data_IF_488674735674
#
_entry.id   IF_488674735674
#
_cell.length_a   1.000
_cell.length_b   1.000
_cell.length_c   1.000
_cell.angle_alpha   90.00
_cell.angle_beta   90.00
_cell.angle_gamma   90.00
#
_symmetry.space_group_name_H-M   'P 1'
#
loop_
_entity.id
_entity.type
_entity.pdbx_description
1 polymer ?
#
# COMPACT_ATOMS: atom_id res chain seq x y z
N UNK A 1 -9.34 1.96 -35.39
CA UNK A 1 -7.19 1.78 -35.14
C UNK A 1 -6.89 2.05 -33.51
N UNK A 2 -7.13 1.30 -33.41
CA UNK A 2 -6.27 1.16 -31.81
C UNK A 2 -4.78 0.86 -31.82
N UNK A 3 -4.02 2.78 -31.65
CA UNK A 3 -2.54 2.42 -31.69
C UNK A 3 -2.14 1.83 -30.24
N UNK A 4 -0.94 0.66 -30.73
CA UNK A 4 -0.48 -0.02 -29.43
C UNK A 4 0.24 1.28 -28.44
N UNK A 5 -0.66 1.24 -27.20
CA UNK A 5 -0.31 1.62 -26.06
C UNK A 5 1.36 0.68 -25.90
N UNK A 6 2.30 1.81 -26.01
CA UNK A 6 3.82 1.31 -25.24
C UNK A 6 3.85 0.73 -23.84
N UNK A 7 3.96 -0.58 -24.04
CA UNK A 7 4.16 -1.10 -22.77
C UNK A 7 5.28 -0.46 -22.24
N UNK A 8 5.07 0.13 -20.83
CA UNK A 8 6.07 0.61 -20.10
C UNK A 8 7.41 -0.79 -19.65
N UNK A 9 8.60 -0.57 -19.77
CA UNK A 9 9.82 -1.60 -19.09
C UNK A 9 8.85 -1.85 -18.15
N UNK A 10 8.65 -3.14 -17.82
CA UNK A 10 8.96 -3.93 -16.25
C UNK A 10 9.40 -4.07 -15.42
N UNK A 11 10.96 -3.16 -15.22
CA UNK A 11 11.83 -3.31 -14.35
C UNK A 11 11.99 -2.49 -13.24
N UNK A 12 11.32 -2.15 -12.70
CA UNK A 12 11.05 -1.28 -11.30
C UNK A 12 11.34 -2.27 -9.93
N UNK A 13 11.90 -3.59 -9.93
CA UNK A 13 12.27 -3.95 -8.65
C UNK A 13 13.19 -2.92 -8.46
N UNK A 14 13.16 -2.52 -6.41
CA UNK A 14 14.90 -2.12 -6.27
C UNK A 14 15.95 -2.99 -6.58
N UNK A 15 16.66 -2.23 -6.71
CA UNK A 15 18.71 -2.62 -7.53
C UNK A 15 19.24 -3.95 -5.94
N UNK A 16 19.06 -4.48 -6.32
CA UNK A 16 19.21 -5.55 -4.94
C UNK A 16 18.91 -6.76 -5.01
N UNK A 17 19.86 -7.98 -4.01
CA UNK A 17 19.07 -9.36 -3.98
C UNK A 17 17.83 -8.91 -2.72
N UNK A 18 17.22 -10.01 -2.91
CA UNK A 18 15.97 -10.03 -2.16
C UNK A 18 16.75 -10.80 -0.93
N UNK A 19 16.09 -10.37 -0.07
CA UNK A 19 16.38 -10.74 1.18
C UNK A 19 15.45 -11.29 2.35
N UNK A 20 15.23 -12.83 2.57
CA UNK A 20 13.92 -13.29 3.22
C UNK A 20 14.49 -13.46 4.65
N UNK A 21 13.36 -13.06 5.74
CA UNK A 21 13.69 -12.60 7.19
C UNK A 21 13.79 -14.23 7.90
N UNK A 22 14.64 -14.42 8.45
CA UNK A 22 14.62 -15.84 9.41
C UNK A 22 13.22 -16.32 9.82
N UNK A 23 12.95 -17.50 9.34
CA UNK A 23 11.58 -18.39 10.08
C UNK A 23 10.66 -17.40 9.71
N UNK A 24 10.64 -16.67 8.31
CA UNK A 24 9.45 -16.62 7.64
C UNK A 24 9.72 -17.81 6.67
N UNK A 25 8.31 -18.45 6.28
CA UNK A 25 8.04 -19.50 5.27
C UNK A 25 6.54 -19.29 4.22
N UNK A 26 6.75 -19.29 3.42
CA UNK A 26 5.49 -19.09 2.70
C UNK A 26 4.78 -20.04 1.24
N UNK A 27 3.93 -20.12 1.02
CA UNK A 27 3.52 -21.01 -0.47
C UNK A 27 2.79 -20.33 -1.11
N UNK A 28 2.21 -20.53 -2.49
CA UNK A 28 1.69 -19.79 -3.49
C UNK A 28 1.60 -20.50 -4.32
N UNK A 29 -0.38 -20.75 -4.69
CA UNK A 29 -1.05 -22.06 -5.64
C UNK A 29 -1.87 -21.31 -6.24
N UNK A 30 -2.22 -21.78 -7.21
CA UNK A 30 -3.76 -21.80 -8.30
C UNK A 30 -4.59 -22.76 -7.55
N UNK A 31 -5.65 -22.98 -6.68
CA UNK A 31 -6.19 -23.61 -6.11
C UNK A 31 -8.01 -23.58 -7.23
N UNK A 32 -7.80 -23.07 -8.22
CA UNK A 32 -9.15 -22.45 -8.85
C UNK A 32 -9.75 -21.23 -8.77
N UNK A 33 -9.73 -20.40 -8.08
CA UNK A 33 -10.52 -19.27 -8.01
C UNK A 33 -10.47 -18.69 -9.19
N UNK A 34 -9.10 -18.22 -9.10
CA UNK A 34 -8.87 -17.49 -11.08
C UNK A 34 -8.34 -18.69 -11.84
N UNK A 35 -8.07 -18.82 -13.23
CA UNK A 35 -8.45 -19.52 -14.12
C UNK A 35 -6.93 -20.38 -14.19
N UNK A 36 -6.20 -19.34 -14.22
CA UNK A 36 -4.67 -20.05 -14.35
C UNK A 36 -3.53 -19.22 -13.79
N UNK A 37 -3.92 -18.37 -12.88
CA UNK A 37 -2.64 -17.42 -12.35
C UNK A 37 -2.95 -18.12 -10.56
N UNK A 38 -1.94 -17.90 -9.86
CA UNK A 38 -1.84 -18.20 -8.14
C UNK A 38 -2.87 -17.28 -7.52
N UNK A 39 -3.98 -17.63 -6.90
CA UNK A 39 -4.62 -17.12 -6.34
C UNK A 39 -5.00 -17.39 -4.66
N UNK A 40 -4.08 -18.62 -4.16
CA UNK A 40 -4.04 -18.61 -2.73
C UNK A 40 -2.68 -18.28 -2.29
N UNK A 41 -2.44 -17.79 -0.99
CA UNK A 41 -0.78 -17.97 -0.73
C UNK A 41 -1.31 -17.94 1.07
N UNK A 42 -0.19 -18.65 1.76
CA UNK A 42 -0.21 -18.74 3.22
C UNK A 42 1.57 -18.56 3.20
N UNK A 43 1.75 -17.18 4.78
CA UNK A 43 2.86 -17.01 5.08
C UNK A 43 2.51 -17.59 6.66
N UNK A 44 3.92 -18.22 7.02
CA UNK A 44 4.11 -18.25 8.36
C UNK A 44 5.22 -18.16 9.03
N UNK A 45 5.35 -18.46 9.85
CA UNK A 45 6.16 -17.82 10.67
C UNK A 45 6.36 -19.56 12.01
N UNK A 46 7.51 -19.37 11.58
CA UNK A 46 8.08 -21.19 12.19
C UNK A 46 7.81 -20.88 14.30
N UNK A 47 7.81 -19.72 14.47
CA UNK A 47 7.45 -19.33 15.65
C UNK A 47 6.24 -17.79 16.11
N UNK A 48 5.85 -18.32 17.32
CA UNK A 48 4.89 -17.01 17.05
C UNK A 48 5.17 -15.79 17.21
N UNK A 49 4.90 -14.89 16.39
CA UNK A 49 5.31 -13.45 16.52
C UNK A 49 4.55 -12.43 16.55
N UNK A 50 5.46 -11.59 17.00
CA UNK A 50 4.50 -10.09 17.72
C UNK A 50 3.89 -9.52 16.47
N UNK A 51 2.72 -8.95 16.27
CA UNK A 51 2.03 -8.50 15.29
C UNK A 51 1.06 -7.52 15.56
N UNK A 52 0.98 -6.60 14.56
CA UNK A 52 0.35 -5.27 14.60
C UNK A 52 -0.31 -5.32 13.18
N UNK A 53 -1.46 -5.15 13.19
CA UNK A 53 -2.37 -4.27 11.78
C UNK A 53 -3.21 -3.15 11.64
N UNK A 54 -3.27 -1.88 10.71
CA UNK A 54 -3.92 -1.24 10.60
C UNK A 54 -4.88 -1.84 9.28
N UNK A 55 -6.09 -1.20 9.59
CA UNK A 55 -7.28 -2.19 8.89
C UNK A 55 -8.11 -0.95 8.36
N UNK A 56 -8.89 -0.91 7.03
CA UNK A 56 -9.98 0.12 6.69
C UNK A 56 -11.21 0.68 7.56
N UNK A 57 -11.06 1.85 7.24
CA UNK A 57 -12.10 2.59 7.83
C UNK A 57 -13.37 2.85 7.23
N UNK A 58 -13.30 1.81 5.81
CA UNK A 58 -14.78 1.85 4.99
C UNK A 58 -15.93 1.09 5.99
N UNK A 59 -17.07 1.52 6.00
CA UNK A 59 -18.38 0.98 6.71
C UNK A 59 -18.54 0.04 6.60
N UNK A 60 -18.41 -0.81 5.36
CA UNK A 60 -18.58 -2.21 4.92
C UNK A 60 -17.56 -2.67 5.12
N UNK A 61 -16.57 -3.10 6.22
CA UNK A 61 -15.46 -3.65 5.89
C UNK A 61 -15.80 -5.39 5.80
N UNK A 62 -14.90 -6.02 5.01
CA UNK A 62 -15.18 -7.28 4.41
C UNK A 62 -15.04 -8.31 5.66
N UNK A 63 -15.83 -9.51 5.59
CA UNK A 63 -15.22 -10.37 6.41
C UNK A 63 -13.77 -10.53 7.27
N UNK A 64 -13.19 -10.93 6.23
CA UNK A 64 -11.53 -11.23 6.58
C UNK A 64 -11.03 -9.88 7.65
N UNK A 65 -11.43 -8.26 7.54
CA UNK A 65 -10.99 -7.57 8.57
C UNK A 65 -11.73 -7.45 9.62
N UNK A 66 -13.34 -8.21 9.77
CA UNK A 66 -13.85 -8.51 10.83
C UNK A 66 -13.37 -9.32 11.68
N UNK A 67 -12.75 -10.44 10.92
CA UNK A 67 -12.25 -11.89 11.95
C UNK A 67 -10.89 -11.36 12.61
N UNK A 68 -10.30 -10.78 11.28
CA UNK A 68 -8.57 -10.12 11.22
C UNK A 68 -8.76 -9.43 12.42
N UNK A 69 -9.52 -8.20 12.66
CA UNK A 69 -9.23 -7.58 13.91
C UNK A 69 -9.93 -8.04 15.69
N UNK A 70 -10.31 -9.51 15.36
CA UNK A 70 -10.38 -10.49 16.70
C UNK A 70 -9.02 -10.89 16.59
N UNK A 71 -8.57 -11.20 15.90
CA UNK A 71 -7.51 -12.29 15.94
C UNK A 71 -6.29 -11.85 16.59
N UNK A 72 -5.88 -10.73 16.12
CA UNK A 72 -5.15 -9.66 15.90
C UNK A 72 -5.37 -8.77 17.39
N UNK A 73 -6.29 -8.74 18.31
CA UNK A 73 -6.19 -8.19 19.33
C UNK A 73 -5.54 -8.35 20.30
N UNK A 74 -4.80 -9.46 20.54
CA UNK A 74 -3.86 -10.04 21.43
C UNK A 74 -2.27 -9.11 21.53
N UNK A 75 -2.29 -8.89 19.86
CA UNK A 75 -1.08 -8.76 19.02
C UNK A 75 0.23 -9.37 18.63
N UNK A 76 -0.50 -10.18 18.74
CA UNK A 76 0.31 -12.01 18.51
C UNK A 76 -0.30 -12.47 16.86
N UNK A 77 0.54 -13.04 16.02
CA UNK A 77 -0.01 -13.78 15.13
C UNK A 77 0.89 -14.91 14.21
N UNK A 78 1.03 -15.87 13.61
CA UNK A 78 1.58 -16.92 13.50
C UNK A 78 1.84 -17.28 11.83
N UNK A 79 0.18 -17.01 11.69
CA UNK A 79 0.22 -17.23 10.00
C UNK A 79 -0.53 -16.01 9.12
N UNK A 80 -0.57 -15.68 7.69
CA UNK A 80 -1.15 -15.45 7.37
C UNK A 80 -1.84 -16.08 6.05
N UNK A 81 -3.27 -16.15 6.00
CA UNK A 81 -4.01 -16.46 4.71
C UNK A 81 -4.70 -15.76 3.67
N UNK A 82 -3.91 -16.04 2.56
CA UNK A 82 -4.72 -14.72 1.40
C UNK A 82 -4.87 -15.46 0.53
N UNK A 83 -6.57 -15.12 -0.27
CA UNK A 83 -7.10 -15.20 -1.64
C UNK A 83 -7.16 -14.41 -2.48
N UNK A 84 -6.90 -14.24 -3.77
CA UNK A 84 -7.20 -13.73 -4.79
C UNK A 84 -8.66 -14.11 -5.63
N UNK A 85 -9.09 -12.57 -5.90
CA UNK A 85 -9.90 -12.88 -7.21
C UNK A 85 -11.76 -12.87 -6.51
N UNK A 86 -11.98 -13.06 -5.46
CA UNK A 86 -13.17 -12.49 -4.41
C UNK A 86 -12.64 -12.25 -2.89
N UNK A 87 -13.48 -11.37 -2.59
CA UNK A 87 -12.97 -10.11 -1.63
C UNK A 87 -14.27 -10.72 -0.59
N UNK A 88 -14.65 -11.67 -0.68
CA UNK A 88 -15.26 -11.74 0.70
C UNK A 88 -16.01 -10.83 1.37
N UNK A 89 -17.10 -9.87 0.27
CA UNK A 89 -17.22 -8.81 1.24
C UNK A 89 -19.22 -8.65 1.01
N UNK A 90 -19.46 -8.27 1.31
CA UNK A 90 -21.29 -8.19 1.51
C UNK A 90 -22.18 -9.70 1.38
N UNK A 91 -21.17 -10.25 2.44
CA UNK A 91 -21.44 -11.67 2.38
C UNK A 91 -22.51 -12.35 3.66
N UNK A 92 -22.68 -11.33 4.68
CA UNK A 92 -23.23 -11.61 6.15
C UNK A 92 -22.22 -12.02 7.13
N UNK A 93 -23.18 -13.10 7.52
CA UNK A 93 -22.78 -14.11 8.01
C UNK A 93 -21.90 -15.43 7.41
N UNK A 94 -22.37 -15.41 6.40
CA UNK A 94 -21.95 -16.24 5.43
C UNK A 94 -20.28 -16.13 5.40
N UNK A 95 -20.09 -14.80 5.23
CA UNK A 95 -18.94 -14.12 5.03
C UNK A 95 -17.53 -15.03 6.14
N UNK A 96 -18.48 -13.95 7.40
CA UNK A 96 -17.66 -14.63 8.70
C UNK A 96 -17.49 -15.85 8.40
N UNK A 97 -18.64 -16.64 8.94
CA UNK A 97 -17.85 -18.15 8.30
C UNK A 97 -16.86 -18.91 7.77
N UNK A 98 -16.68 -18.27 6.68
CA UNK A 98 -15.81 -18.92 5.96
C UNK A 98 -14.35 -18.34 5.84
N UNK A 99 -14.26 -16.76 6.58
CA UNK A 99 -13.06 -16.64 7.02
C UNK A 99 -12.82 -17.39 8.31
N UNK A 100 -13.47 -17.96 9.20
CA UNK A 100 -12.98 -18.25 10.62
C UNK A 100 -12.75 -19.84 10.30
N UNK A 101 -13.62 -20.36 9.27
CA UNK A 101 -13.32 -21.64 8.64
C UNK A 101 -11.69 -21.61 8.29
N UNK A 102 -11.42 -20.80 7.26
CA UNK A 102 -9.79 -20.80 6.61
C UNK A 102 -9.03 -20.85 7.56
N UNK A 103 -9.20 -19.67 8.99
CA UNK A 103 -8.52 -20.16 9.84
C UNK A 103 -8.11 -20.95 10.52
N UNK A 104 -9.29 -21.96 10.97
CA UNK A 104 -9.06 -23.41 11.57
C UNK A 104 -8.31 -24.04 10.77
N UNK A 105 -8.85 -24.46 9.42
CA UNK A 105 -7.71 -24.77 8.54
C UNK A 105 -6.31 -24.64 8.74
N UNK A 106 -6.50 -23.71 7.96
CA UNK A 106 -4.91 -23.57 8.52
C UNK A 106 -3.93 -23.58 9.55
N UNK A 107 -4.69 -23.81 10.79
CA UNK A 107 -4.56 -23.49 11.90
C UNK A 107 -3.99 -25.08 12.36
N UNK A 108 -5.03 -26.13 12.13
CA UNK A 108 -4.99 -27.52 12.23
C UNK A 108 -3.72 -27.80 11.40
N UNK A 109 -4.09 -27.68 10.09
CA UNK A 109 -2.82 -28.34 9.06
C UNK A 109 -1.19 -27.47 9.46
N UNK A 110 -0.93 -26.43 10.06
CA UNK A 110 0.24 -25.78 10.85
C UNK A 110 0.50 -26.44 11.98
N UNK A 111 -0.28 -26.49 12.43
CA UNK A 111 -0.23 -26.77 14.19
C UNK A 111 0.00 -26.03 15.30
N UNK A 112 -0.84 -24.68 14.67
CA UNK A 112 -0.96 -23.62 15.75
C UNK A 112 -2.50 -23.27 16.27
N UNK A 113 -2.90 -22.46 17.18
CA UNK A 113 -3.80 -21.65 17.62
C UNK A 113 -4.38 -21.08 15.98
N UNK A 114 -5.77 -21.23 15.53
CA UNK A 114 -6.45 -20.46 14.61
C UNK A 114 -6.26 -19.29 15.35
N UNK A 115 -6.70 -18.31 16.23
CA UNK A 115 -6.72 -17.15 16.38
C UNK A 115 -5.32 -16.71 16.27
N UNK A 116 -3.76 -17.46 15.88
CA UNK A 116 -2.94 -16.97 15.35
C UNK A 116 -2.81 -16.67 13.56
N UNK A 117 -3.46 -17.27 13.18
CA UNK A 117 -4.19 -16.99 11.66
C UNK A 117 -4.90 -16.00 11.57
N UNK A 118 -4.53 -14.76 10.44
CA UNK A 118 -5.25 -14.04 10.07
C UNK A 118 -5.12 -14.08 8.57
N UNK A 119 -7.03 -14.22 8.17
CA UNK A 119 -7.63 -14.37 6.71
C UNK A 119 -7.52 -12.88 6.13
N UNK A 120 -7.14 -12.85 4.61
CA UNK A 120 -7.29 -12.04 3.87
C UNK A 120 -8.13 -12.63 2.86
N UNK A 121 -8.89 -11.79 1.72
CA UNK A 121 -9.23 -12.21 0.70
C UNK A 121 -9.69 -10.30 -0.16
N UNK A 122 -9.08 -10.46 -1.39
CA UNK A 122 -9.38 -9.38 -2.41
C UNK A 122 -10.01 -9.76 -3.84
N UNK A 123 -10.38 -8.77 -3.98
CA UNK A 123 -10.90 -9.65 -5.46
C UNK A 123 -12.57 -8.93 -5.85
N UNK A 124 -13.34 -9.09 -6.61
CA UNK A 124 -14.49 -9.59 -6.57
C UNK A 124 -15.42 -9.02 -5.20
N UNK A 125 -16.06 -8.08 -5.31
CA UNK A 125 -17.60 -8.16 -3.68
C UNK A 125 -18.86 -8.35 -4.02
N UNK A 126 -19.26 -8.98 -3.11
CA UNK A 126 -20.77 -10.13 -3.30
C UNK A 126 -21.03 -11.37 -4.15
N UNK A 127 -19.73 -12.31 -3.68
CA UNK A 127 -19.88 -13.40 -4.37
C UNK A 127 -19.52 -14.26 -3.20
N UNK A 128 -20.31 -15.33 -2.96
CA UNK A 128 -19.77 -16.69 -1.81
C UNK A 128 -18.23 -16.79 -2.18
N UNK A 129 -17.56 -17.06 -1.09
CA UNK A 129 -15.94 -17.49 -1.28
C UNK A 129 -16.47 -19.18 -1.26
N UNK A 130 -15.23 -19.66 -2.82
CA UNK A 130 -15.73 -21.08 -3.32
C UNK A 130 -14.67 -21.81 -1.87
N UNK A 131 -15.53 -22.17 -0.77
CA UNK A 131 -14.57 -22.69 0.27
C UNK A 131 -14.20 -24.34 -0.40
N UNK A 132 -14.95 -24.68 -1.34
CA UNK A 132 -14.80 -26.23 -1.72
C UNK A 132 -13.30 -26.35 -2.14
N UNK A 133 -12.34 -25.39 -3.14
CA UNK A 133 -11.66 -24.98 -4.04
C UNK A 133 -10.45 -24.40 -2.47
N UNK A 134 -11.16 -23.48 -1.60
CA UNK A 134 -10.21 -23.33 -0.35
C UNK A 134 -9.62 -24.23 0.57
N UNK A 135 -10.99 -25.47 0.79
CA UNK A 135 -10.68 -26.29 1.84
C UNK A 135 -9.54 -27.71 0.53
N UNK A 136 -9.93 -27.62 -0.11
CA UNK A 136 -8.51 -29.02 -1.46
C UNK A 136 -7.14 -28.09 -1.56
N UNK A 137 -7.12 -26.85 -0.94
CA UNK A 137 -5.97 -26.00 -1.57
C UNK A 137 -4.95 -25.84 -0.53
N UNK A 138 -5.71 -25.61 0.57
CA UNK A 138 -5.07 -26.13 1.98
C UNK A 138 -4.63 -27.26 2.90
N UNK A 139 -5.08 -28.30 2.17
CA UNK A 139 -4.53 -29.76 2.17
C UNK A 139 -3.13 -29.96 2.32
N UNK A 140 -3.09 -30.13 3.43
CA UNK A 140 -1.13 -30.65 3.02
C UNK A 140 -0.14 -29.31 3.30
N UNK A 141 -0.67 -28.33 3.42
CA UNK A 141 0.03 -26.59 3.32
C UNK A 141 1.49 -27.20 3.96
N UNK A 142 2.00 -27.35 4.76
CA UNK A 142 3.07 -27.71 6.22
C UNK A 142 4.10 -27.80 5.20
N UNK A 143 3.96 -29.17 4.37
CA UNK A 143 4.89 -29.63 3.52
C UNK A 143 5.15 -28.63 2.01
N UNK A 144 4.08 -27.93 1.72
CA UNK A 144 4.84 -27.02 0.76
C UNK A 144 5.01 -26.13 1.25
N UNK A 145 5.33 -25.57 2.09
CA UNK A 145 5.97 -24.01 2.45
C UNK A 145 7.22 -24.17 2.59
N UNK A 146 8.23 -22.77 1.62
CA UNK A 146 9.36 -22.50 1.72
C UNK A 146 9.94 -21.38 2.11
N UNK A 147 11.39 -21.11 2.97
CA UNK A 147 11.60 -20.06 2.79
C UNK A 147 12.09 -18.39 2.03
N UNK A 148 12.09 -18.98 0.30
CA UNK A 148 12.37 -17.98 -0.14
C UNK A 148 11.20 -17.70 -1.35
N UNK A 149 9.92 -18.20 -0.75
CA UNK A 149 8.70 -17.74 -1.84
C UNK A 149 8.27 -16.74 -1.57
N UNK A 150 8.36 -15.54 -0.73
CA UNK A 150 7.65 -14.90 -0.81
C UNK A 150 7.44 -13.82 -2.32
N UNK A 151 8.37 -13.46 -2.97
CA UNK A 151 8.16 -12.88 -4.44
C UNK A 151 6.51 -13.97 -4.92
N UNK A 152 6.33 -15.55 -5.03
CA UNK A 152 5.95 -15.85 -5.23
C UNK A 152 4.22 -15.75 -4.47
N UNK A 153 4.63 -15.43 -3.23
CA UNK A 153 3.43 -15.01 -2.60
C UNK A 153 2.80 -13.46 -3.12
N UNK A 154 3.85 -12.91 -3.40
CA UNK A 154 3.59 -10.84 -3.84
C UNK A 154 2.76 -11.62 -5.52
N UNK A 155 2.73 -12.54 -5.83
CA UNK A 155 1.92 -13.15 -7.55
C UNK A 155 0.72 -13.25 -7.08
N UNK A 156 0.76 -14.56 -5.98
CA UNK A 156 -0.79 -14.66 -5.57
C UNK A 156 -1.55 -13.65 -5.31
N UNK A 157 -1.17 -12.73 -4.36
CA UNK A 157 -2.35 -11.77 -4.01
C UNK A 157 -2.62 -10.31 -4.72
N UNK A 158 -1.94 -10.37 -6.09
CA UNK A 158 -2.45 -9.90 -7.28
C UNK A 158 -3.85 -9.78 -7.87
N UNK A 159 -4.31 -8.63 -8.37
CA UNK A 159 -5.81 -8.69 -8.70
C UNK A 159 -5.30 -8.04 -10.29
N UNK A 160 -5.60 -6.93 -10.63
CA UNK A 160 -5.84 -6.23 -11.69
C UNK A 160 -3.93 -5.49 -11.44
N UNK A 161 -3.06 -5.64 -10.77
CA UNK A 161 -2.20 -5.30 -10.96
C UNK A 161 -1.13 -5.88 -11.90
N UNK A 162 -0.34 -5.12 -12.81
CA UNK A 162 0.29 -5.39 -13.91
C UNK A 162 2.40 -6.43 -13.56
N UNK A 163 1.80 -6.10 -12.47
CA UNK A 163 3.34 -6.33 -11.58
C UNK A 163 3.23 -6.82 -9.89
N UNK A 164 3.93 -7.77 -9.71
CA UNK A 164 4.13 -8.00 -8.16
C UNK A 164 4.80 -7.04 -7.34
N UNK A 165 4.54 -6.53 -6.13
CA UNK A 165 5.48 -5.29 -5.37
C UNK A 165 6.01 -5.79 -4.45
N UNK A 166 7.32 -6.35 -4.48
CA UNK A 166 8.14 -6.70 -2.89
C UNK A 166 9.38 -5.78 -3.16
N UNK A 167 9.82 -5.83 -1.99
CA UNK A 167 11.05 -5.31 -1.02
C UNK A 167 11.47 -5.99 -0.14
N UNK A 168 12.60 -5.58 0.08
CA UNK A 168 13.59 -6.09 1.55
C UNK A 168 14.60 -5.28 1.57
N UNK A 169 14.89 -4.90 3.16
CA UNK A 169 16.11 -4.39 3.60
C UNK A 169 16.94 -4.89 4.85
N UNK A 170 17.93 -4.34 4.75
CA UNK A 170 18.35 -5.25 6.16
C UNK A 170 18.75 -4.55 7.16
N UNK A 171 18.45 -4.29 8.19
CA UNK A 171 18.46 -3.15 9.75
C UNK A 171 19.13 -3.70 10.78
N UNK A 172 20.72 -3.64 10.73
CA UNK A 172 21.55 -4.58 11.78
C UNK A 172 21.40 -5.79 11.06
N UNK A 173 21.54 -6.60 12.22
CA UNK A 173 21.28 -8.37 12.16
C UNK A 173 19.84 -8.95 11.15
N UNK A 174 19.27 -7.73 11.81
CA UNK A 174 17.40 -8.46 10.76
C UNK A 174 17.19 -8.08 9.31
N UNK A 175 15.89 -8.85 9.06
CA UNK A 175 15.74 -8.04 7.75
C UNK A 175 14.09 -7.92 8.28
N UNK A 176 13.79 -6.88 6.80
CA UNK A 176 12.59 -6.41 6.74
C UNK A 176 12.12 -7.00 5.67
N UNK A 177 11.42 -7.71 5.18
CA UNK A 177 10.74 -7.71 4.18
C UNK A 177 9.14 -7.25 3.98
N UNK A 178 8.71 -7.23 2.70
CA UNK A 178 7.47 -6.15 2.76
C UNK A 178 6.95 -6.94 1.07
N UNK A 179 6.39 -7.50 1.04
CA UNK A 179 4.58 -7.32 -0.48
C UNK A 179 4.00 -6.95 -0.16
N UNK A 180 3.17 -6.26 -1.23
CA UNK A 180 2.15 -5.51 -1.80
C UNK A 180 1.21 -5.94 -2.54
N UNK A 181 0.00 -5.42 -2.33
CA UNK A 181 -0.70 -5.13 -4.05
C UNK A 181 -1.69 -4.48 -3.55
N UNK A 182 -2.11 -3.93 -5.19
CA UNK A 182 -3.26 -2.52 -5.14
C UNK A 182 -2.87 -1.91 -6.84
N UNK A 183 -3.87 -1.67 -7.42
CA UNK A 183 -4.09 -0.71 -8.36
C UNK A 183 -4.59 -0.25 -8.78
N UNK A 184 -6.62 -0.54 -8.24
CA UNK A 184 -7.64 0.53 -7.86
C UNK A 184 -8.14 0.11 -6.84
N UNK A 185 -9.03 0.91 -6.70
CA UNK A 185 -10.10 1.34 -5.64
C UNK A 185 -9.46 2.12 -4.51
N UNK A 186 -8.17 2.74 -4.66
CA UNK A 186 -6.89 3.24 -3.79
C UNK A 186 -7.16 4.73 -3.32
N UNK A 187 -8.10 5.43 -2.10
CA UNK A 187 -7.56 6.41 -1.63
C UNK A 187 -7.85 5.79 -0.06
N UNK A 188 -6.50 5.60 0.65
CA UNK A 188 -6.14 4.97 1.47
C UNK A 188 -6.70 6.34 2.78
N UNK A 189 -7.18 5.88 3.49
CA UNK A 189 -7.83 6.44 5.10
C UNK A 189 -7.23 5.60 6.15
N UNK A 190 -6.33 4.96 6.15
CA UNK A 190 -6.04 3.88 6.76
C UNK A 190 -6.50 2.88 6.22
N UNK A 191 -5.26 2.09 5.40
CA UNK A 191 -5.13 1.93 4.15
C UNK A 191 -6.27 1.04 3.15
N UNK A 192 -5.59 1.26 1.95
CA UNK A 192 -6.58 1.09 0.28
C UNK A 192 -5.51 0.01 0.05
N UNK A 193 -5.31 -1.48 0.26
CA UNK A 193 -4.07 -2.18 -0.45
C UNK A 193 -4.01 -3.33 0.37
N UNK A 194 -3.77 -4.74 0.38
CA UNK A 194 -3.10 -5.39 1.34
C UNK A 194 -1.55 -5.27 1.01
N UNK A 195 -0.80 -4.95 2.17
CA UNK A 195 0.32 -5.40 2.24
C UNK A 195 0.92 -5.95 3.95
N UNK A 196 1.65 -6.96 3.58
CA UNK A 196 2.07 -7.72 4.57
C UNK A 196 4.03 -7.58 4.72
N UNK A 197 3.84 -7.39 6.18
CA UNK A 197 5.36 -6.88 6.43
C UNK A 197 5.56 -7.93 7.49
N UNK A 198 6.92 -8.54 6.93
CA UNK A 198 8.02 -9.28 8.03
C UNK A 198 9.31 -9.25 8.63
N UNK A 199 9.50 -9.57 9.69
CA UNK A 199 10.72 -9.41 9.77
C UNK A 199 11.56 -10.34 11.19
N UNK A 200 12.49 -10.51 11.04
CA UNK A 200 12.81 -11.57 12.30
C UNK A 200 13.86 -10.46 13.22
N UNK A 201 13.21 -8.94 13.54
CA UNK A 201 13.84 -8.47 14.21
C UNK A 201 13.02 -8.32 15.40
N UNK A 202 14.06 -8.72 16.86
CA UNK A 202 12.96 -8.76 18.35
C UNK A 202 13.22 -7.29 18.35
N UNK A 203 11.60 -6.70 18.51
CA UNK A 203 10.47 -5.34 18.88
C UNK A 203 9.93 -5.38 20.14
N UNK A 204 10.21 -4.24 20.90
CA UNK A 204 8.86 -4.33 21.87
C UNK A 204 7.64 -4.46 21.61
N UNK A 205 6.70 -4.93 21.71
CA UNK A 205 4.89 -5.11 21.68
C UNK A 205 4.53 -4.14 21.92
N UNK A 206 4.82 -3.00 22.71
CA UNK A 206 4.08 -1.82 22.96
C UNK A 206 4.47 -0.99 21.81
N UNK A 207 5.46 -1.17 21.43
CA UNK A 207 5.89 0.29 19.77
C UNK A 207 5.48 -0.27 18.71
N UNK A 208 5.61 -1.83 18.27
CA UNK A 208 5.08 -2.39 17.02
C UNK A 208 3.53 -1.38 16.73
N UNK A 209 2.35 -0.85 17.35
CA UNK A 209 1.17 -0.46 16.63
C UNK A 209 1.68 0.82 16.45
N UNK A 210 1.82 1.71 17.67
CA UNK A 210 2.46 3.08 17.35
C UNK A 210 3.52 3.39 15.96
N UNK A 211 4.52 2.51 15.73
CA UNK A 211 5.37 2.52 14.68
C UNK A 211 4.73 2.47 13.54
N UNK A 212 4.20 1.15 13.26
CA UNK A 212 3.06 0.79 12.38
C UNK A 212 2.57 1.97 11.47
N UNK A 213 1.38 2.73 12.81
CA UNK A 213 0.57 3.83 12.48
C UNK A 213 1.27 4.77 11.56
N UNK A 214 2.47 5.28 12.23
CA UNK A 214 3.29 6.70 12.53
C UNK A 214 3.88 6.40 10.66
N UNK A 215 4.26 5.16 10.93
CA UNK A 215 4.85 4.85 9.31
C UNK A 215 3.33 4.77 7.57
N UNK A 216 2.47 4.21 8.27
CA UNK A 216 1.22 4.22 7.70
C UNK A 216 0.86 5.41 7.18
N UNK A 217 1.25 6.15 8.20
CA UNK A 217 0.06 7.54 7.98
C UNK A 217 1.08 9.07 7.15
N UNK A 218 2.31 8.31 7.15
CA UNK A 218 3.06 8.56 6.07
C UNK A 218 3.61 8.42 4.96
N UNK A 219 3.21 7.26 4.55
CA UNK A 219 3.38 6.88 2.98
C UNK A 219 2.18 6.10 2.71
N UNK A 220 1.71 4.95 2.94
CA UNK A 220 0.33 4.78 1.94
C UNK A 220 -0.99 5.49 2.39
N UNK A 221 -0.96 5.89 3.37
CA UNK A 221 -2.17 7.31 3.33
C UNK A 221 -1.74 8.55 2.98
N UNK A 222 -0.63 8.47 2.26
CA UNK A 222 -0.72 9.90 1.42
C UNK A 222 -0.13 9.41 -0.41
N UNK A 223 -1.09 8.09 -0.76
CA UNK A 223 -1.49 8.00 -1.98
C UNK A 223 -2.77 7.98 -2.27
N UNK A 224 -3.03 8.00 -3.72
CA UNK A 224 -4.42 7.99 -4.09
C UNK A 224 -4.16 7.71 -5.57
N UNK A 225 -4.72 7.03 -6.14
CA UNK A 225 -5.10 6.61 -7.56
C UNK A 225 -6.28 7.08 -7.76
N UNK A 226 -7.58 6.72 -7.29
CA UNK A 226 -9.09 6.95 -7.77
C UNK A 226 -10.15 7.71 -6.75
N UNK A 227 -9.20 7.83 -5.95
CA UNK A 227 -10.22 8.55 -4.71
C UNK A 227 -11.10 7.43 -3.40
N UNK A 228 -11.30 6.33 -4.50
CA UNK A 228 -12.23 5.04 -3.20
C UNK A 228 -11.14 4.23 -2.31
N UNK A 229 -11.93 4.25 -1.47
CA UNK A 229 -11.61 3.69 0.11
C UNK A 229 -11.67 2.02 0.13
N UNK A 230 -11.40 1.12 -0.10
CA UNK A 230 -11.36 -0.24 -0.27
C UNK A 230 -12.20 -0.88 0.94
N UNK A 231 -13.08 -2.10 0.92
CA UNK A 231 -13.56 -2.91 2.14
C UNK A 231 -12.46 -3.35 2.21
N UNK A 232 -11.03 -3.91 1.64
CA UNK A 232 -10.18 -4.77 2.67
C UNK A 232 -8.84 -4.17 2.87
N UNK A 233 -8.76 -3.08 3.13
CA UNK A 233 -7.65 -2.96 3.09
C UNK A 233 -7.30 -3.12 4.43
N UNK A 234 -5.78 -3.47 4.24
CA UNK A 234 -5.11 -3.90 5.44
C UNK A 234 -3.44 -3.83 5.19
N UNK A 235 -3.14 -3.36 6.13
CA UNK A 235 -1.21 -3.47 6.92
C UNK A 235 -0.36 -4.23 7.67
N UNK A 236 -0.31 -5.51 7.75
CA UNK A 236 0.33 -6.16 8.54
C UNK A 236 1.97 -6.16 9.21
N UNK A 237 2.23 -6.30 10.01
CA UNK A 237 3.44 -6.25 10.06
C UNK A 237 3.69 -7.65 11.22
N UNK A 238 4.39 -8.53 11.10
CA UNK A 238 4.82 -9.50 11.51
C UNK A 238 6.41 -9.67 12.17
N UNK A 239 6.75 -9.27 13.57
CA UNK A 239 8.39 -9.91 13.93
C UNK A 239 8.26 -10.83 14.77
N UNK A 240 9.05 -11.88 14.10
CA UNK A 240 9.21 -13.06 15.17
C UNK A 240 10.36 -13.37 16.37
N UNK A 241 11.77 -12.36 16.08
CA UNK A 241 12.50 -12.09 16.74
C UNK A 241 13.51 -12.83 16.51
N UNK A 242 13.35 -13.91 15.67
CA UNK A 242 14.97 -14.63 15.49
C UNK A 242 16.25 -14.20 15.04
N UNK A 243 16.31 -12.83 14.38
CA UNK A 243 17.25 -12.13 14.29
C UNK A 243 18.09 -11.59 15.71
N UNK A 244 17.48 -11.33 16.57
CA UNK A 244 17.69 -10.59 18.32
C UNK A 244 17.10 -8.89 17.87
N UNK A 245 17.67 -8.66 18.91
CA UNK A 245 17.23 -6.81 18.94
C UNK A 245 17.97 -5.93 17.97
N UNK A 246 17.10 -5.23 17.36
CA UNK A 246 17.85 -4.08 16.75
C UNK A 246 17.39 -2.50 17.36
N UNK A 247 18.23 -1.75 16.86
CA UNK A 247 17.91 -0.22 17.50
C UNK A 247 16.96 -0.09 16.53
N UNK A 248 15.66 0.54 17.67
CA UNK A 248 14.21 0.60 17.34
C UNK A 248 14.32 1.99 16.41
N UNK A 249 15.25 3.32 16.29
CA UNK A 249 14.98 3.76 15.19
C UNK A 249 15.51 3.87 14.40
N UNK A 250 16.32 3.09 14.15
CA UNK A 250 17.16 2.31 12.59
C UNK A 250 15.68 1.76 12.11
N UNK A 251 15.24 0.93 12.60
CA UNK A 251 13.86 -0.24 12.36
C UNK A 251 13.19 0.20 11.86
N UNK A 252 12.31 1.47 12.43
CA UNK A 252 11.67 2.74 12.00
C UNK A 252 12.08 3.02 10.74
N UNK A 253 13.42 3.69 10.53
CA UNK A 253 13.45 3.85 9.20
C UNK A 253 13.53 3.28 7.91
N UNK A 254 14.05 1.27 8.45
CA UNK A 254 14.39 0.54 7.52
C UNK A 254 12.63 0.13 7.10
N UNK A 255 11.44 0.23 8.11
CA UNK A 255 9.95 0.24 7.89
C UNK A 255 9.47 1.25 6.92
N UNK A 256 9.87 2.29 7.15
CA UNK A 256 9.55 3.47 6.34
C UNK A 256 9.86 3.69 5.24
N UNK A 257 11.09 3.50 4.95
CA UNK A 257 11.96 3.00 3.37
C UNK A 257 10.82 1.77 2.72
N UNK A 258 10.78 0.52 3.70
CA UNK A 258 9.90 -0.24 2.87
C UNK A 258 8.56 -0.11 2.32
N UNK A 259 7.95 0.45 3.47
CA UNK A 259 6.56 1.38 3.10
C UNK A 259 6.39 2.46 2.30
N UNK A 260 7.79 2.94 2.11
CA UNK A 260 7.18 4.01 1.18
C UNK A 260 7.67 4.10 -0.49
N UNK A 261 8.60 2.93 -0.85
CA UNK A 261 8.91 2.12 -1.96
C UNK A 261 7.45 1.31 -2.50
N UNK A 262 7.01 0.26 -1.57
CA UNK A 262 5.07 -0.27 -1.95
C UNK A 262 4.65 0.56 -2.20
N UNK A 263 4.37 1.94 -1.44
CA UNK A 263 3.18 2.99 -1.72
C UNK A 263 3.54 3.50 -2.79
N UNK A 264 4.71 3.74 -3.36
CA UNK A 264 5.00 4.23 -4.94
C UNK A 264 4.84 3.10 -6.21
N UNK A 265 5.27 2.27 -5.78
CA UNK A 265 4.99 1.00 -6.26
C UNK A 265 3.22 0.80 -6.71
N UNK A 266 2.90 0.81 -5.98
CA UNK A 266 0.93 0.71 -6.15
C UNK A 266 0.44 2.08 -7.05
N UNK A 267 1.29 3.27 -6.23
CA UNK A 267 0.75 4.59 -7.24
C UNK A 267 0.78 4.05 -8.60
N UNK A 268 2.13 4.17 -8.94
CA UNK A 268 2.99 4.11 -10.13
C UNK A 268 1.85 2.52 -10.76
N UNK A 269 1.65 1.33 -10.30
CA UNK A 269 0.86 0.94 -11.03
C UNK A 269 -0.50 0.97 -10.97
N UNK A 270 -1.01 2.16 -10.80
CA UNK A 270 -2.53 2.71 -10.67
C UNK A 270 -2.97 2.22 -12.30
N UNK A 271 -4.17 1.61 -12.13
CA UNK A 271 -4.86 0.85 -13.60
C UNK A 271 -5.25 2.53 -14.11
N UNK A 272 -4.92 1.82 -15.52
CA UNK A 272 -4.36 2.94 -16.75
C UNK A 272 -3.73 3.93 -17.04
N UNK A 273 -3.02 3.91 -15.27
CA UNK A 273 -1.94 5.04 -15.26
C UNK A 273 -0.77 5.14 -15.96
N UNK A 274 -0.12 6.39 -16.42
CA UNK A 274 1.01 6.68 -17.57
C UNK A 274 1.70 7.10 -16.88
N UNK A 275 1.53 7.91 -15.58
CA UNK A 275 2.54 8.82 -14.76
C UNK A 275 2.37 8.25 -13.92
N UNK A 276 3.44 8.92 -12.76
CA UNK A 276 3.67 9.16 -11.24
C UNK A 276 3.39 10.60 -11.42
N UNK A 277 2.55 10.99 -10.44
CA UNK A 277 2.20 12.63 -10.08
C UNK A 277 2.73 12.48 -8.22
N UNK A 278 3.67 13.45 -7.86
CA UNK A 278 3.93 13.36 -6.78
C UNK A 278 3.75 15.30 -6.50
N UNK A 279 2.96 15.29 -5.42
CA UNK A 279 2.74 16.18 -4.98
C UNK A 279 3.17 16.70 -3.20
N UNK A 280 4.53 17.51 -3.57
CA UNK A 280 5.03 18.21 -2.70
C UNK A 280 3.98 19.73 -1.71
N UNK A 281 3.76 19.71 -0.87
CA UNK A 281 3.33 20.56 -0.16
C UNK A 281 4.50 21.29 1.25
N UNK A 282 4.59 22.16 0.83
CA UNK A 282 5.77 22.98 2.10
C UNK A 282 4.88 24.12 2.59
N UNK A 283 5.49 24.94 3.98
CA UNK A 283 4.63 26.04 4.55
C UNK A 283 3.69 26.04 4.79
N UNK A 284 2.86 24.88 5.28
CA UNK A 284 1.48 24.78 5.59
C UNK A 284 1.80 24.70 7.05
N UNK A 285 0.51 25.05 8.00
CA UNK A 285 0.27 25.87 9.18
C UNK A 285 0.65 24.25 10.09
N UNK A 286 0.30 23.05 9.61
CA UNK A 286 0.87 21.49 10.04
C UNK A 286 0.27 20.64 9.25
N UNK A 287 1.08 19.80 9.14
CA UNK A 287 1.27 18.75 8.49
C UNK A 287 -0.18 17.64 7.84
N UNK A 288 -1.75 18.33 8.63
CA UNK A 288 -2.73 18.02 8.45
C UNK A 288 -3.42 18.45 6.92
N UNK A 289 -3.04 19.88 7.58
CA UNK A 289 -2.94 21.14 6.18
C UNK A 289 -2.31 20.34 4.64
N UNK A 290 -1.35 20.67 4.66
CA UNK A 290 -0.31 20.11 3.99
C UNK A 290 -0.73 18.87 3.19
N UNK A 291 -1.17 17.49 3.98
CA UNK A 291 -1.83 17.01 3.38
C UNK A 291 -3.38 16.87 2.80
N UNK A 292 -4.15 17.69 3.38
CA UNK A 292 -5.63 17.77 2.63
C UNK A 292 -4.91 18.76 1.48
N UNK A 293 -4.13 19.54 1.22
CA UNK A 293 -4.12 20.56 0.03
C UNK A 293 -3.57 19.64 -0.98
N UNK A 294 -2.17 19.00 -0.63
CA UNK A 294 -1.50 17.89 -1.80
C UNK A 294 -2.59 16.94 -2.31
N UNK A 295 -3.46 16.51 -1.54
CA UNK A 295 -4.39 15.39 -2.02
C UNK A 295 -5.78 16.11 -2.87
N UNK A 296 -5.82 17.44 -2.49
CA UNK A 296 -6.76 18.05 -3.48
C UNK A 296 -6.33 18.13 -4.90
N UNK A 297 -4.87 18.31 -5.25
CA UNK A 297 -4.11 18.52 -6.16
C UNK A 297 -4.05 17.36 -6.79
N UNK A 298 -3.41 16.16 -5.71
CA UNK A 298 -3.27 15.08 -6.66
C UNK A 298 -4.44 14.30 -7.34
N UNK A 299 -6.22 14.28 -6.25
CA UNK A 299 -6.68 13.72 -6.81
C UNK A 299 -7.66 15.06 -7.59
N UNK A 300 -7.32 16.45 -8.10
CA UNK A 300 -8.08 17.01 -9.20
C UNK A 300 -7.86 16.65 -10.68
N UNK A 301 -9.60 15.88 -11.03
CA UNK A 301 -9.58 15.77 -12.20
C UNK A 301 -9.18 16.55 -13.83
N UNK A 302 -8.85 17.85 -13.12
CA UNK A 302 -8.51 18.75 -14.16
C UNK A 302 -6.96 18.98 -13.34
N UNK A 303 -6.28 18.64 -12.55
CA UNK A 303 -4.78 18.41 -12.58
C UNK A 303 -4.21 17.07 -13.54
N UNK A 304 -4.68 16.15 -13.17
CA UNK A 304 -4.91 14.52 -14.04
C UNK A 304 -4.62 14.80 -15.09
N UNK A 305 -5.53 15.37 -15.92
CA UNK A 305 -5.63 15.71 -17.86
C UNK A 305 -4.63 16.72 -18.02
N UNK A 306 -4.59 17.75 -17.18
CA UNK A 306 -3.38 18.69 -17.33
C UNK A 306 -2.00 18.13 -17.43
N UNK A 307 -1.54 17.04 -16.81
CA UNK A 307 -0.33 16.55 -16.42
C UNK A 307 -0.51 15.22 -17.58
N UNK A 308 -1.89 14.15 -17.94
CA UNK A 308 -1.87 13.52 -19.06
C UNK A 308 -1.17 14.09 -20.58
N UNK A 309 -1.79 15.26 -20.46
CA UNK A 309 -1.52 15.92 -22.15
C UNK A 309 -0.49 17.20 -21.94
N UNK A 310 0.77 16.63 -21.15
CA UNK A 310 1.78 17.53 -20.97
C UNK A 310 1.57 18.72 -20.52
N UNK A 311 0.09 19.52 -20.31
CA UNK A 311 -0.05 21.03 -20.28
C UNK A 311 0.31 21.34 -18.88
N UNK A 312 0.98 22.27 -18.79
CA UNK A 312 1.82 23.15 -18.14
C UNK A 312 0.75 24.13 -17.14
N UNK A 313 -0.60 24.21 -16.89
CA UNK A 313 -1.66 24.25 -16.72
C UNK A 313 -2.20 24.70 -14.98
N UNK A 314 -0.79 25.53 -14.54
CA UNK A 314 -0.63 25.59 -12.84
C UNK A 314 -1.87 26.48 -12.79
N UNK A 315 -2.99 26.96 -13.28
CA UNK A 315 -3.99 27.76 -12.92
C UNK A 315 -5.39 26.47 -12.23
N UNK A 316 -4.67 25.00 -13.21
CA UNK A 316 -5.40 24.08 -12.24
C UNK A 316 -5.07 23.44 -10.77
N UNK A 317 -3.81 23.64 -10.47
CA UNK A 317 -3.33 23.64 -9.57
C UNK A 317 -3.61 24.76 -8.16
N UNK A 318 -3.86 25.67 -8.82
CA UNK A 318 -4.41 27.05 -8.13
C UNK A 318 -5.59 26.84 -7.57
N UNK A 319 -6.59 26.23 -8.25
CA UNK A 319 -7.88 25.77 -8.29
C UNK A 319 -7.74 24.44 -7.35
N UNK A 320 -7.39 23.84 -7.63
CA UNK A 320 -7.11 22.06 -6.61
C UNK A 320 -6.76 23.13 -5.44
N UNK A 321 -5.79 23.68 -4.99
CA UNK A 321 -5.62 24.50 -3.73
C UNK A 321 -7.01 25.17 -2.97
N UNK A 322 -7.62 26.03 -3.99
CA UNK A 322 -8.31 27.21 -3.22
C UNK A 322 -9.44 26.43 -2.94
N UNK A 323 -9.96 25.32 -3.65
CA UNK A 323 -11.11 24.45 -3.36
C UNK A 323 -11.33 23.17 -2.32
N UNK A 324 -9.99 24.24 -1.32
CA UNK A 324 -9.97 23.19 -0.19
C UNK A 324 -10.34 23.99 0.87
N UNK A 325 -10.70 25.03 0.48
CA UNK A 325 -11.64 26.09 1.44
C UNK A 325 -10.92 26.35 2.66
N UNK A 326 -9.98 26.18 3.18
CA UNK A 326 -9.10 26.79 3.90
C UNK A 326 -8.62 28.44 4.05
N UNK A 327 -9.14 29.02 5.01
CA UNK A 327 -9.29 30.28 5.59
C UNK A 327 -7.75 30.71 5.59
N UNK A 328 -6.83 29.85 6.32
CA UNK A 328 -5.72 30.07 6.26
C UNK A 328 -4.41 30.35 5.37
N UNK A 329 -5.01 29.73 3.96
CA UNK A 329 -4.35 30.29 2.58
C UNK A 329 -4.66 31.46 2.13
N UNK A 330 -3.31 32.13 2.17
CA UNK A 330 -3.37 33.27 1.58
C UNK A 330 -2.68 33.64 0.05
N UNK A 331 -3.54 33.81 -0.93
CA UNK A 331 -3.10 33.69 -2.49
C UNK A 331 -1.66 34.25 -2.88
N UNK A 332 -1.62 35.96 -1.82
CA UNK A 332 -0.37 36.36 -2.07
C UNK A 332 0.74 35.23 -1.13
N UNK A 333 0.60 34.32 -0.67
CA UNK A 333 1.89 33.80 0.01
C UNK A 333 2.39 32.13 -1.02
N UNK A 334 0.94 31.93 -2.16
CA UNK A 334 1.50 30.89 -2.79
C UNK A 334 2.36 30.33 -3.41
N UNK A 335 2.88 29.38 -3.81
CA UNK A 335 3.98 29.70 -5.05
C UNK A 335 4.21 28.44 -5.57
N UNK A 336 3.78 27.98 -6.29
CA UNK A 336 3.97 26.42 -7.41
C UNK A 336 4.87 26.66 -8.35
N UNK A 337 5.34 25.20 -8.45
CA UNK A 337 6.46 24.75 -9.37
C UNK A 337 6.35 23.00 -9.78
N UNK A 338 6.31 23.55 -11.01
CA UNK A 338 6.88 21.83 -12.07
C UNK A 338 7.98 21.38 -11.95
N UNK A 339 8.29 20.06 -11.27
CA UNK A 339 9.84 19.85 -11.20
C UNK A 339 10.86 21.25 -10.16
N UNK A 340 11.66 21.79 -10.97
CA UNK A 340 12.40 22.79 -10.50
C UNK A 340 11.89 24.42 -10.82
N UNK A 341 10.85 23.93 -11.52
CA UNK A 341 10.55 25.49 -12.45
C UNK A 341 9.50 26.37 -12.47
N UNK A 342 9.56 27.61 -11.05
CA UNK A 342 8.65 28.05 -10.54
C UNK A 342 7.80 28.47 -11.69
N UNK A 343 6.19 28.37 -11.89
CA UNK A 343 5.64 29.07 -12.82
C UNK A 343 4.65 30.16 -11.57
N UNK A 344 4.02 29.73 -10.63
CA UNK A 344 3.42 31.26 -10.02
C UNK A 344 4.36 31.20 -8.87
N UNK A 345 4.89 32.67 -8.07
CA UNK A 345 5.39 33.18 -7.20
C UNK A 345 4.95 34.26 -6.48
N UNK A 346 4.77 33.97 -5.10
CA UNK A 346 4.10 34.80 -4.58
C UNK A 346 2.90 35.38 -4.87
N UNK A 347 1.88 34.75 -5.57
CA UNK A 347 0.31 35.51 -5.85
C UNK A 347 0.65 36.16 -7.35
N UNK A 348 1.69 35.98 -8.04
CA UNK A 348 1.84 36.39 -9.59
C UNK A 348 2.40 34.98 -9.86
N UNK A 349 2.08 34.80 -11.90
CA UNK A 349 2.04 34.21 -12.70
C UNK A 349 3.71 34.67 -12.81
N UNK A 350 5.09 33.49 -12.93
CA UNK A 350 6.26 33.97 -13.84
C UNK A 350 6.67 32.98 -15.10
N UNK A 351 6.95 34.03 -15.56
CA UNK A 351 7.60 33.89 -16.83
C UNK A 351 8.72 32.78 -17.24
N UNK A 352 8.17 31.69 -17.63
CA UNK A 352 8.98 30.57 -18.13
C UNK A 352 8.53 29.63 -19.12
N UNK A 353 9.93 29.13 -19.72
CA UNK A 353 9.91 28.06 -21.11
C UNK A 353 8.71 27.26 -20.84
N UNK A 354 7.37 27.55 -21.71
CA UNK A 354 6.48 26.58 -21.62
C UNK A 354 6.98 24.90 -21.97
N UNK A 355 7.82 25.09 -23.34
CA UNK A 355 8.55 24.13 -24.05
C UNK A 355 9.25 23.09 -23.23
N UNK A 356 9.99 23.64 -22.68
CA UNK A 356 10.51 23.16 -21.74
C UNK A 356 10.03 22.19 -20.71
N UNK A 357 9.15 23.15 -20.04
CA UNK A 357 7.72 22.37 -19.42
C UNK A 357 7.05 20.95 -19.68
N UNK A 358 6.43 21.24 -21.27
CA UNK A 358 5.88 19.93 -21.87
C UNK A 358 6.52 18.88 -21.61
N UNK A 359 7.70 18.77 -22.18
CA UNK A 359 9.09 17.94 -22.06
C UNK A 359 9.08 17.84 -20.87
N UNK A 360 9.07 18.45 -19.12
CA UNK A 360 8.95 17.61 -18.30
C UNK A 360 7.78 17.13 -17.79
N UNK A 361 6.49 17.58 -18.13
CA UNK A 361 5.61 16.78 -17.93
C UNK A 361 5.06 15.88 -19.50
N UNK A 362 6.08 14.92 -20.09
CA UNK A 362 6.24 14.11 -21.19
C UNK A 362 7.05 13.02 -20.17
N UNK A 363 7.50 12.99 -18.95
CA UNK A 363 7.96 12.32 -18.10
C UNK A 363 7.05 11.04 -17.25
N UNK A 364 7.65 9.88 -16.97
CA UNK A 364 6.97 9.21 -16.43
C UNK A 364 6.45 9.44 -15.16
N UNK A 365 7.39 10.61 -14.28
CA UNK A 365 7.76 10.70 -13.27
C UNK A 365 7.50 12.56 -13.09
N UNK A 366 6.39 13.30 -12.61
CA UNK A 366 6.19 14.38 -12.19
C UNK A 366 5.66 15.20 -11.32
N UNK A 367 6.80 15.71 -10.66
CA UNK A 367 6.35 16.30 -9.30
C UNK A 367 5.52 18.00 -9.64
N UNK A 368 4.56 17.84 -8.60
CA UNK A 368 4.25 19.58 -8.64
C UNK A 368 4.45 20.26 -6.97
N UNK A 369 4.92 21.01 -7.19
CA UNK A 369 5.77 21.71 -5.66
C UNK A 369 4.89 22.73 -5.12
N UNK A 370 4.16 22.94 -4.30
CA UNK A 370 2.87 23.79 -3.48
C UNK A 370 3.59 24.45 -2.33
N UNK A 371 3.95 25.53 -2.38
CA UNK A 371 4.23 26.57 -1.10
C UNK A 371 3.33 27.40 -0.94
N UNK A 372 2.94 27.02 0.48
CA UNK A 372 1.77 27.86 1.22
C UNK A 372 2.14 29.05 2.23
N UNK A 373 3.66 29.15 2.43
CA UNK A 373 3.93 30.31 2.52
C UNK A 373 4.05 30.87 3.88
N UNK A 374 2.91 29.51 4.89
CA UNK A 374 1.88 30.27 6.43
C UNK A 374 2.42 29.17 7.69
N UNK A 375 3.57 28.61 7.40
CA UNK A 375 4.58 27.86 8.45
C UNK A 375 5.72 26.88 7.85
N UNK A 376 5.67 25.84 8.36
CA UNK A 376 6.96 25.47 8.13
C UNK A 376 6.34 23.72 8.13
N UNK A 377 5.52 23.33 8.31
CA UNK A 377 4.75 21.84 7.68
C UNK A 377 5.14 21.65 6.55
N UNK A 378 5.12 20.24 6.54
CA UNK A 378 4.90 19.87 4.36
C UNK A 378 4.13 18.28 4.98
N UNK A 379 3.87 17.79 3.77
CA UNK A 379 2.92 16.76 2.97
C UNK A 379 3.88 16.48 1.75
N UNK A 380 3.93 14.79 1.43
CA UNK A 380 4.16 14.47 -0.28
C UNK A 380 2.85 13.45 -0.12
N UNK A 381 2.53 13.49 -1.10
CA UNK A 381 1.59 12.76 -1.54
C UNK A 381 1.50 12.18 -3.24
N UNK A 382 1.30 10.82 -3.16
CA UNK A 382 1.58 10.92 -4.81
C UNK A 382 -0.12 9.86 -5.19
#
# INVERSE_FOLDING_TARGET
MLKQVNKVSSSHTAPGEFHHPQGFLSLAKNVGIKDTTLDLTVIYSTVRARAAAMFTRNRFPGAPVIVGKKHIANGYAQALVINSKNANVAMGKLGIDNAIETCRIVGAELGIDSYDVLPFSTGVIGRPLPMDKIRGGLRGIKTELKPDNLKLAAEAIMTTDMYPKYISVRVGSAVIAGIAKGAGMIEPNMATMLVYLMTDAELPRAELRPMLRGVVDRTFNCMSIDTDTSTSDTVVLMANGLAGKVKVAQFEKGLSHVCEHLALEIARNGEGATKLITVDVSGAKNSAQAKRVAKAVVNSPLVKTAVYGCDPNWGRVIMAVGKTFDPAIEPGKVTIRFGETNVFKKGSPVDCDLEALRQYLGQSDVTIGVSLGIGKAGARVW
#
